data_IF_254253923252
#
_entry.id   IF_254253923252
#
_cell.length_a   1.000
_cell.length_b   1.000
_cell.length_c   1.000
_cell.angle_alpha   90.00
_cell.angle_beta   90.00
_cell.angle_gamma   90.00
#
_symmetry.space_group_name_H-M   'P 1'
#
loop_
_entity.id
_entity.type
_entity.pdbx_description
1 polymer ?
#
# COMPACT_ATOMS: atom_id res chain seq x y z
N UNK A 1 1.39 -8.40 -0.77
CA UNK A 1 0.29 -7.80 -1.49
C UNK A 1 -1.11 -7.18 -1.20
N UNK A 2 -1.46 -8.61 -0.71
CA UNK A 2 -3.07 -8.31 -0.48
C UNK A 2 -3.25 -6.74 0.46
N UNK A 3 -2.73 -7.10 1.87
CA UNK A 3 -2.85 -5.95 2.67
C UNK A 3 -2.37 -4.81 2.32
N UNK A 4 -1.30 -4.63 1.61
CA UNK A 4 -0.98 -3.62 0.77
C UNK A 4 -1.21 -2.80 -0.02
N UNK A 5 -2.33 -3.37 -0.76
CA UNK A 5 -3.30 -3.01 -1.65
C UNK A 5 -4.49 -2.48 -0.95
N UNK A 6 -4.98 -3.06 0.26
CA UNK A 6 -6.20 -2.64 0.79
C UNK A 6 -5.53 -1.40 1.26
N UNK A 7 -4.25 -1.10 1.70
CA UNK A 7 -4.12 0.06 2.52
C UNK A 7 -4.42 0.98 1.35
N UNK A 8 -3.29 0.93 0.34
CA UNK A 8 -3.58 2.00 -0.74
C UNK A 8 -4.93 2.28 -1.14
N UNK A 9 -5.93 1.46 -1.35
CA UNK A 9 -7.35 1.89 -1.19
C UNK A 9 -7.66 2.86 0.01
N UNK A 10 -7.66 2.30 1.08
CA UNK A 10 -7.95 3.02 2.05
C UNK A 10 -7.09 4.78 2.52
N UNK A 11 -6.26 4.22 2.25
CA UNK A 11 -5.35 6.14 1.99
C UNK A 11 -6.19 6.92 0.75
N UNK A 12 -6.29 6.46 -0.17
CA UNK A 12 -7.43 7.37 -1.12
C UNK A 12 -8.54 7.70 -1.05
N UNK A 13 -9.47 6.25 0.16
CA UNK A 13 -10.56 6.72 0.88
C UNK A 13 -10.55 7.53 1.52
N UNK A 14 -9.64 7.82 2.52
CA UNK A 14 -10.05 8.80 3.61
C UNK A 14 -8.86 10.63 3.29
N UNK A 15 -8.17 10.05 1.80
CA UNK A 15 -7.90 11.52 1.14
C UNK A 15 -8.56 12.11 0.71
N UNK A 16 -9.66 11.50 -0.29
CA UNK A 16 -11.33 11.77 -0.07
C UNK A 16 -11.84 12.31 0.63
N UNK A 17 -11.67 12.27 1.88
CA UNK A 17 -12.65 12.67 2.86
C UNK A 17 -12.07 14.19 3.62
N UNK A 18 -10.58 14.45 3.48
CA UNK A 18 -10.08 14.91 4.03
C UNK A 18 -8.93 14.24 5.14
N UNK A 19 -9.23 13.38 5.37
CA UNK A 19 -8.46 13.04 6.52
C UNK A 19 -7.49 12.47 6.32
N UNK A 20 -6.54 12.68 5.69
CA UNK A 20 -4.93 11.97 5.47
C UNK A 20 -4.27 11.82 5.77
N UNK A 21 -4.10 12.88 7.45
CA UNK A 21 -2.53 12.89 8.62
C UNK A 21 -3.07 11.25 9.24
N UNK A 22 -4.34 10.86 8.99
CA UNK A 22 -4.17 9.20 10.20
C UNK A 22 -3.04 8.06 10.00
N UNK A 23 -3.42 8.20 8.00
CA UNK A 23 -2.79 7.19 7.59
C UNK A 23 -0.86 7.45 7.32
N UNK A 24 -0.98 8.88 7.26
CA UNK A 24 0.20 9.09 7.17
C UNK A 24 0.98 8.85 8.51
N UNK A 25 0.53 9.33 9.97
CA UNK A 25 0.75 9.44 11.09
C UNK A 25 0.96 7.57 11.47
N UNK A 26 0.43 6.75 11.02
CA UNK A 26 0.28 5.37 11.32
C UNK A 26 1.34 4.76 10.45
N UNK A 27 1.74 5.11 9.14
CA UNK A 27 2.23 4.45 7.66
C UNK A 27 4.03 5.06 8.76
N UNK A 28 4.24 6.44 9.22
CA UNK A 28 5.03 7.02 9.83
C UNK A 28 5.60 5.91 11.11
N UNK A 29 5.31 5.57 12.08
CA UNK A 29 5.42 4.79 12.81
C UNK A 29 5.50 3.34 12.68
N UNK A 30 4.85 2.45 12.04
CA UNK A 30 5.28 1.65 11.40
C UNK A 30 6.15 1.42 10.78
N UNK A 31 7.11 2.62 9.96
CA UNK A 31 8.05 2.19 9.60
C UNK A 31 9.36 2.14 10.67
N UNK A 32 9.16 2.95 11.40
CA UNK A 32 10.14 2.85 13.12
C UNK A 32 9.78 1.67 13.00
N UNK A 33 9.00 1.12 13.13
CA UNK A 33 8.64 -0.56 14.14
C UNK A 33 8.91 -1.49 13.44
N UNK A 34 8.91 -1.54 11.78
CA UNK A 34 9.43 -2.12 10.97
C UNK A 34 11.18 -2.32 11.07
N UNK A 35 12.13 -1.29 11.06
CA UNK A 35 13.27 -1.47 11.27
C UNK A 35 13.64 -2.46 13.06
N UNK A 36 12.61 -1.72 13.80
CA UNK A 36 13.08 -2.72 15.06
C UNK A 36 12.56 -4.44 14.66
N UNK A 37 11.50 -4.59 13.82
CA UNK A 37 10.77 -6.08 13.57
C UNK A 37 12.30 -6.80 12.94
N UNK A 38 12.50 -6.28 11.82
CA UNK A 38 13.26 -6.59 11.36
C UNK A 38 15.01 -6.54 12.16
N UNK A 39 15.29 -6.05 13.10
CA UNK A 39 16.39 -6.22 13.74
C UNK A 39 15.82 -7.32 14.61
N UNK A 40 14.89 -7.31 15.59
CA UNK A 40 13.99 -8.68 16.17
C UNK A 40 14.70 -9.83 15.40
N UNK A 41 14.16 -9.86 14.16
CA UNK A 41 13.70 -11.25 13.45
C UNK A 41 14.74 -11.96 12.91
N UNK A 42 15.70 -10.48 12.26
CA UNK A 42 17.41 -11.08 11.84
C UNK A 42 18.52 -11.41 12.91
N UNK A 43 18.69 -10.56 13.56
CA UNK A 43 19.40 -10.88 14.90
C UNK A 43 19.04 -11.78 15.93
N UNK A 44 18.27 -11.46 16.35
CA UNK A 44 17.56 -12.30 17.68
C UNK A 44 17.18 -14.12 17.57
N UNK A 45 16.23 -14.01 16.18
CA UNK A 45 15.81 -15.12 16.30
C UNK A 45 16.22 -15.75 15.02
N UNK A 46 17.65 -15.14 14.42
CA UNK A 46 18.24 -16.05 12.86
C UNK A 46 17.82 -15.97 11.95
N UNK A 47 16.42 -15.81 12.06
CA UNK A 47 15.66 -16.48 10.88
C UNK A 47 16.27 -15.62 9.47
N UNK A 48 17.30 -14.68 9.27
CA UNK A 48 17.85 -14.75 8.23
C UNK A 48 16.71 -13.85 6.91
N UNK A 49 16.81 -14.17 6.00
CA UNK A 49 16.00 -13.79 4.96
C UNK A 49 14.74 -14.21 5.18
N UNK A 50 13.63 -15.25 6.05
CA UNK A 50 12.58 -15.41 6.46
C UNK A 50 12.39 -14.20 7.68
N UNK A 51 13.25 -13.96 8.09
CA UNK A 51 13.24 -13.29 9.06
C UNK A 51 12.68 -11.52 8.41
N UNK A 52 13.28 -11.08 7.37
CA UNK A 52 13.23 -9.84 6.89
C UNK A 52 11.36 -10.01 5.99
N UNK A 53 11.09 -10.82 5.47
CA UNK A 53 10.32 -11.52 4.82
C UNK A 53 8.66 -11.44 6.06
N UNK A 54 8.79 -12.16 7.30
CA UNK A 54 7.89 -12.09 8.68
C UNK A 54 8.15 -10.66 8.64
N UNK A 55 8.78 -9.64 9.11
CA UNK A 55 8.79 -8.40 9.48
C UNK A 55 7.60 -7.43 8.80
N UNK A 56 8.26 -7.59 7.13
CA UNK A 56 7.71 -6.90 6.02
C UNK A 56 5.50 -7.39 6.46
N UNK A 57 5.60 -8.51 5.80
CA UNK A 57 4.30 -9.19 6.59
C UNK A 57 4.03 -8.30 7.80
N UNK A 58 4.06 -8.58 8.89
CA UNK A 58 3.68 -7.81 9.93
C UNK A 58 3.48 -6.41 9.82
N UNK A 59 4.48 -5.63 9.11
CA UNK A 59 4.29 -4.13 9.26
C UNK A 59 3.35 -4.18 7.71
N UNK A 60 3.02 -4.36 7.17
CA UNK A 60 1.85 -4.22 5.88
C UNK A 60 0.39 -4.86 6.77
N UNK A 61 0.37 -5.54 7.41
CA UNK A 61 -0.73 -5.92 8.52
C UNK A 61 -1.41 -5.17 9.38
N UNK A 62 0.01 -4.60 10.26
CA UNK A 62 -0.12 -2.84 11.34
C UNK A 62 -0.43 -1.98 10.02
N UNK A 63 0.04 -1.89 8.96
CA UNK A 63 -0.11 -0.40 8.26
C UNK A 63 -2.00 -0.76 7.67
N UNK A 64 -2.41 -2.03 7.36
CA UNK A 64 -3.80 -1.85 7.43
C UNK A 64 -4.42 -2.17 8.37
N UNK A 65 -4.36 -2.52 9.61
CA UNK A 65 -5.61 -2.56 10.73
C UNK A 65 -5.60 -1.18 11.79
N UNK A 66 -4.26 -0.62 11.43
CA UNK A 66 -4.42 0.53 12.14
C UNK A 66 -5.13 1.73 12.19
N UNK A 67 -5.70 1.77 10.55
CA UNK A 67 -6.18 3.09 10.15
C UNK A 67 -7.98 2.62 10.29
N UNK A 68 -8.27 1.22 9.92
CA UNK A 68 -9.69 0.88 9.90
C UNK A 68 -9.89 0.25 11.42
N UNK A 69 -9.46 0.46 12.51
CA UNK A 69 -9.10 0.65 13.86
C UNK A 69 -9.64 1.89 14.46
N UNK A 70 -8.84 2.74 13.71
CA UNK A 70 -9.28 4.41 13.86
C UNK A 70 -10.48 4.50 13.32
N UNK A 71 -10.86 4.01 12.57
CA UNK A 71 -12.44 4.74 11.57
C UNK A 71 -13.50 4.00 12.46
N UNK A 72 -13.03 2.99 12.98
CA UNK A 72 -14.18 2.00 14.05
C UNK A 72 -14.20 3.12 14.96
N UNK A 73 -13.83 3.60 15.48
CA UNK A 73 -13.92 4.19 16.92
C UNK A 73 -14.25 5.46 16.71
N UNK A 74 -13.42 6.29 15.66
CA UNK A 74 -13.80 8.06 15.06
C UNK A 74 -14.73 7.83 14.32
N UNK A 75 -16.21 7.01 14.32
CA UNK A 75 -17.39 7.09 13.54
C UNK A 75 -17.45 8.50 12.70
N UNK A 76 -17.64 9.61 13.69
CA UNK A 76 -17.97 10.33 13.62
C UNK A 76 -17.12 11.35 13.06
N UNK A 77 -15.62 10.98 12.54
CA UNK A 77 -14.52 11.86 12.11
C UNK A 77 -14.36 11.30 10.25
N UNK A 78 -15.14 10.62 10.15
CA UNK A 78 -15.68 10.20 8.45
C UNK A 78 -16.70 10.55 8.13
N UNK A 79 -17.05 11.03 7.07
CA UNK A 79 -18.44 11.30 6.66
C UNK A 79 -19.54 10.21 7.03
N UNK A 80 -20.58 10.54 7.89
CA UNK A 80 -22.04 9.43 8.11
C UNK A 80 -21.92 9.06 6.79
N UNK A 81 -22.25 7.41 7.24
CA UNK A 81 -22.78 6.74 5.75
C UNK A 81 -21.83 6.10 5.08
N UNK A 82 -20.50 6.92 4.87
CA UNK A 82 -19.26 5.95 4.09
C UNK A 82 -19.09 5.24 4.17
N UNK A 83 -18.52 4.64 5.32
CA UNK A 83 -18.86 3.49 5.65
C UNK A 83 -18.90 2.30 5.96
N UNK A 84 -19.83 1.52 5.01
CA UNK A 84 -20.92 0.89 4.87
C UNK A 84 -20.15 -0.61 4.69
N UNK A 85 -20.65 -1.64 5.33
CA UNK A 85 -20.42 -3.15 5.09
C UNK A 85 -20.68 -3.32 3.69
N UNK A 86 -20.36 -4.14 3.54
CA UNK A 86 -20.53 -4.82 1.81
C UNK A 86 -22.05 -5.09 1.72
N UNK A 87 -22.82 -4.40 0.84
CA UNK A 87 -24.07 -4.57 0.30
C UNK A 87 -24.12 -4.95 -1.23
N UNK A 88 -24.82 -4.91 -1.36
CA UNK A 88 -26.01 -5.45 -3.17
C UNK A 88 -25.84 -3.80 -3.81
N UNK A 89 -26.13 -3.07 -2.87
CA UNK A 89 -25.80 -1.46 -3.35
C UNK A 89 -24.56 -1.40 -3.95
N UNK A 90 -23.35 -1.44 -3.66
CA UNK A 90 -22.10 -1.35 -3.26
C UNK A 90 -21.50 -1.72 -4.90
N UNK A 91 -22.25 -2.95 -5.79
CA UNK A 91 -21.95 -3.66 -6.67
C UNK A 91 -22.58 -2.78 -8.05
N UNK A 92 -23.89 -1.95 -7.56
CA UNK A 92 -24.60 -1.56 -8.69
C UNK A 92 -24.08 -0.68 -9.59
N UNK A 93 -22.65 0.04 -9.33
CA UNK A 93 -22.31 0.73 -10.04
C UNK A 93 -20.78 0.33 -10.39
N UNK A 94 -20.11 -0.79 -10.22
CA UNK A 94 -19.30 -1.45 -10.41
C UNK A 94 -19.07 -1.37 -11.98
N UNK A 95 -19.70 -1.94 -13.17
CA UNK A 95 -19.98 -1.73 -14.29
C UNK A 95 -19.02 0.01 -15.30
N UNK A 96 -20.15 0.82 -14.10
CA UNK A 96 -19.63 2.17 -14.65
C UNK A 96 -17.84 2.47 -14.29
N UNK A 97 -17.81 1.93 -13.05
CA UNK A 97 -16.46 2.22 -12.31
C UNK A 97 -15.37 1.32 -12.99
N UNK A 98 -15.83 -0.01 -13.60
CA UNK A 98 -14.75 -0.49 -14.71
C UNK A 98 -14.45 0.02 -15.84
N UNK A 99 -15.34 0.78 -16.62
CA UNK A 99 -15.32 1.20 -17.69
C UNK A 99 -14.34 2.73 -17.60
N UNK A 100 -14.74 3.41 -16.38
CA UNK A 100 -13.07 4.50 -15.98
C UNK A 100 -11.61 3.89 -15.62
N UNK A 101 -11.93 3.04 -14.73
CA UNK A 101 -10.92 1.81 -14.47
C UNK A 101 -9.60 1.35 -14.99
N UNK A 102 -10.54 0.67 -15.95
CA UNK A 102 -10.15 -0.35 -17.04
C UNK A 102 -9.49 0.48 -17.75
N UNK A 103 -9.25 2.07 -18.60
CA UNK A 103 -8.25 2.82 -19.10
C UNK A 103 -6.71 2.87 -18.42
N UNK A 104 -7.11 3.44 -16.66
CA UNK A 104 -6.61 3.92 -16.19
C UNK A 104 -5.51 2.88 -15.40
N UNK A 105 -5.65 1.58 -15.67
CA UNK A 105 -5.06 0.52 -15.17
C UNK A 105 -4.17 0.30 -16.42
N UNK A 106 -4.49 0.23 -17.76
CA UNK A 106 -3.77 0.21 -18.64
C UNK A 106 -2.97 0.73 -18.72
N UNK A 107 -3.02 2.54 -18.53
CA UNK A 107 -2.14 3.65 -18.39
C UNK A 107 -0.72 3.01 -17.43
N UNK A 108 -1.58 2.74 -16.44
CA UNK A 108 -0.47 2.54 -15.02
C UNK A 108 0.40 1.65 -15.52
N UNK A 109 0.42 0.18 -16.32
CA UNK A 109 0.32 -1.11 -16.59
C UNK A 109 1.98 -0.55 -17.74
N UNK A 110 1.01 0.42 -18.86
CA UNK A 110 2.26 0.68 -19.91
C UNK A 110 3.30 1.46 -18.95
N UNK A 111 3.29 2.64 -17.99
CA UNK A 111 4.76 2.86 -17.35
C UNK A 111 5.22 1.88 -16.60
N UNK A 112 4.86 1.12 -15.66
CA UNK A 112 5.27 0.10 -15.51
C UNK A 112 6.26 -0.63 -16.11
N UNK A 113 5.74 -1.35 -17.09
CA UNK A 113 6.72 -2.03 -18.00
C UNK A 113 7.32 -0.79 -19.05
N UNK A 114 7.08 -0.12 -19.31
CA UNK A 114 8.36 1.32 -19.51
C UNK A 114 9.38 1.46 -18.37
N UNK A 115 9.02 1.36 -17.50
CA UNK A 115 10.35 1.67 -16.31
C UNK A 115 11.00 0.08 -16.17
N UNK A 116 10.53 -1.01 -16.28
CA UNK A 116 10.87 -2.11 -16.03
C UNK A 116 12.22 -2.48 -17.90
N UNK A 117 11.35 -2.27 -18.70
CA UNK A 117 12.53 -2.19 -19.98
C UNK A 117 13.28 -1.14 -19.72
N UNK A 118 13.64 0.06 -19.24
CA UNK A 118 14.49 1.07 -19.26
C UNK A 118 15.76 0.57 -18.37
N UNK A 119 14.85 -0.24 -16.90
CA UNK A 119 16.14 -0.87 -15.84
C UNK A 119 16.36 -2.21 -17.03
N UNK A 120 16.01 -2.85 -17.49
CA UNK A 120 16.97 -3.74 -18.21
C UNK A 120 17.76 -3.12 -19.48
N UNK A 121 17.12 -1.85 -20.18
CA UNK A 121 18.61 -1.29 -20.86
C UNK A 121 19.79 -0.97 -20.12
N UNK A 122 19.55 0.19 -18.81
CA UNK A 122 20.38 0.46 -18.06
C UNK A 122 21.14 -0.55 -17.41
N UNK A 123 20.71 -1.82 -17.22
CA UNK A 123 21.74 -3.20 -17.05
C UNK A 123 22.50 -3.77 -18.00
N UNK A 124 21.85 -2.89 -19.29
CA UNK A 124 22.34 -3.91 -20.49
C UNK A 124 23.95 -2.73 -21.00
N UNK A 125 23.45 -1.67 -20.60
CA UNK A 125 24.46 -0.33 -20.57
C UNK A 125 25.67 -1.21 -19.71
N UNK A 126 26.96 -1.43 -20.18
CA UNK A 126 28.13 -2.01 -19.15
C UNK A 126 28.36 -0.53 -18.09
N UNK A 127 29.44 -0.92 -17.41
CA UNK A 127 29.71 0.33 -15.94
C UNK A 127 30.05 1.44 -16.71
N UNK A 128 30.48 1.74 -18.10
CA UNK A 128 31.53 2.28 -18.57
C UNK A 128 30.76 4.15 -18.56
N UNK A 129 28.93 3.85 -18.93
CA UNK A 129 28.53 5.17 -19.46
C UNK A 129 27.95 5.47 -18.62
N UNK A 130 27.62 4.63 -17.38
CA UNK A 130 26.78 5.04 -16.10
C UNK A 130 27.66 5.71 -15.42
N UNK A 131 29.34 6.01 -15.46
CA UNK A 131 30.10 6.70 -14.46
C UNK A 131 30.45 8.29 -15.33
N UNK A 132 30.33 8.37 -16.34
CA UNK A 132 30.67 9.48 -16.87
C UNK A 132 29.96 10.75 -17.08
#
# INVERSE_FOLDING_TARGET
IWCHAQTECLRRFLGTQGVFHIVMNSQLVNSAFHSLWIFLFVYVFDLSFQGIALASCLTYILNFVVPIVWIRFNKSSVKEGSWQPISKQSFQELGEYLRYGIPTFIMLACELWSFEILGIMAGLCGEEDLAA
#
